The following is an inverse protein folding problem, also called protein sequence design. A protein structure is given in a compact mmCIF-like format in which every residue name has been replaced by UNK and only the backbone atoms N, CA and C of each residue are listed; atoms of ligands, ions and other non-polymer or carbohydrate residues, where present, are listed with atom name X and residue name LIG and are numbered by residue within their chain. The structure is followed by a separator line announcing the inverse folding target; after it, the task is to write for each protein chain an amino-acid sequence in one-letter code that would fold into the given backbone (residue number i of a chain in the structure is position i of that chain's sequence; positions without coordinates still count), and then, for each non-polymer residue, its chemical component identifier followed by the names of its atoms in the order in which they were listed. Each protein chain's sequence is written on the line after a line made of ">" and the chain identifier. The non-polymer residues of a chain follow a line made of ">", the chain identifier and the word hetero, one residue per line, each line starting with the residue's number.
data_IF_652989729542
#
_entry.id   IF_652989729542
#
_cell.length_a   1.000
_cell.length_b   1.000
_cell.length_c   1.000
_cell.angle_alpha   90.00
_cell.angle_beta   90.00
_cell.angle_gamma   90.00
#
_symmetry.space_group_name_H-M   'P 1'
#
loop_
_entity.id
_entity.type
_entity.pdbx_description
1 polymer ?
#
# COMPACT_ATOMS: atom_id res chain seq x y z
N UNK A 1 -17.91 8.30 16.69
CA UNK A 1 -17.87 7.34 15.59
C UNK A 1 -17.59 7.18 13.94
N UNK A 2 -17.03 6.95 13.44
CA UNK A 2 -16.21 7.21 12.11
C UNK A 2 -16.58 5.84 11.20
N UNK A 3 -17.04 5.89 10.07
CA UNK A 3 -17.15 4.92 9.73
C UNK A 3 -16.82 4.83 8.20
N UNK A 4 -16.31 3.74 8.20
CA UNK A 4 -14.89 4.14 6.76
C UNK A 4 -15.55 2.63 5.61
N UNK A 5 -16.22 3.25 4.95
CA UNK A 5 -16.61 2.35 3.43
C UNK A 5 -15.15 1.51 3.05
N UNK A 6 -15.67 0.39 2.64
CA UNK A 6 -14.83 -0.45 2.09
C UNK A 6 -15.45 -1.33 0.84
N UNK A 7 -14.92 -1.15 -0.68
CA UNK A 7 -15.34 -2.37 -1.41
C UNK A 7 -15.16 -4.11 -0.85
N UNK A 8 -15.67 -4.51 -1.20
CA UNK A 8 -15.71 -6.29 -0.84
C UNK A 8 -14.81 -6.85 -0.89
N UNK A 9 -14.00 -6.90 -1.80
CA UNK A 9 -12.55 -7.65 -2.44
C UNK A 9 -11.45 -6.58 -1.77
N UNK A 10 -11.47 -5.51 -0.52
CA UNK A 10 -10.88 -4.87 0.23
C UNK A 10 -11.08 -4.70 1.67
N UNK A 11 -12.49 -5.45 2.08
CA UNK A 11 -12.99 -5.03 3.30
C UNK A 11 -12.39 -5.94 4.15
N UNK A 12 -11.74 -7.07 4.27
CA UNK A 12 -11.49 -7.47 5.22
C UNK A 12 -9.79 -7.30 5.50
N UNK A 13 -8.94 -6.77 4.43
CA UNK A 13 -7.97 -6.25 4.27
C UNK A 13 -8.14 -4.79 5.66
N UNK A 14 -8.84 -3.77 5.09
CA UNK A 14 -9.13 -2.32 5.65
C UNK A 14 -9.80 -2.59 7.14
N UNK A 15 -10.70 -3.79 7.44
CA UNK A 15 -10.88 -3.71 8.63
C UNK A 15 -10.40 -4.81 9.27
N UNK A 16 -9.15 -4.83 8.97
CA UNK A 16 -7.99 -5.44 10.02
C UNK A 16 -6.78 -4.28 10.30
N UNK A 17 -7.21 -3.38 9.19
CA UNK A 17 -6.00 -2.26 9.43
C UNK A 17 -6.42 -1.17 10.64
N UNK A 18 -7.69 -1.26 11.08
CA UNK A 18 -8.57 -0.47 11.79
C UNK A 18 -9.36 -1.30 13.06
N UNK A 19 -8.80 -2.27 13.11
CA UNK A 19 -9.13 -3.39 14.31
C UNK A 19 -9.02 -2.83 15.94
N UNK A 20 -7.99 -2.27 15.76
CA UNK A 20 -7.66 -1.70 17.13
C UNK A 20 -8.48 -0.18 17.22
N UNK A 21 -9.13 0.46 16.48
CA UNK A 21 -10.20 1.25 16.64
C UNK A 21 -11.08 1.44 17.01
N UNK A 22 -11.51 1.95 18.46
CA UNK A 22 -12.94 0.76 19.41
C UNK A 22 -14.15 2.07 18.60
N UNK A 23 -13.70 3.42 17.96
CA UNK A 23 -14.02 4.46 17.27
C UNK A 23 -14.10 4.36 15.77
N UNK A 24 -14.15 3.63 14.90
CA UNK A 24 -14.15 3.29 13.55
C UNK A 24 -15.06 1.64 13.31
N UNK A 25 -15.63 2.26 12.39
CA UNK A 25 -16.71 1.01 11.90
C UNK A 25 -16.28 0.86 10.44
N UNK A 26 -15.68 -0.35 10.27
CA UNK A 26 -15.96 -0.62 8.75
C UNK A 26 -16.73 -1.12 7.91
N UNK A 27 -17.50 -0.24 7.19
CA UNK A 27 -19.20 -1.32 6.54
C UNK A 27 -18.65 -1.34 4.98
N UNK A 28 -18.59 -3.06 4.35
CA UNK A 28 -18.65 -3.32 2.88
C UNK A 28 -19.58 -2.75 2.42
N UNK A 29 -18.75 -2.20 1.26
CA UNK A 29 -20.21 -1.41 -0.04
C UNK A 29 -19.64 -2.01 -0.95
N UNK A 30 -20.56 -2.25 -1.77
CA UNK A 30 -20.46 -2.30 -3.20
C UNK A 30 -19.88 -1.58 -4.16
N UNK A 31 -21.00 -0.29 -4.02
CA UNK A 31 -20.60 0.53 -5.09
C UNK A 31 -20.00 1.86 -3.96
N UNK A 32 -19.41 2.97 -4.72
CA UNK A 32 -18.89 4.17 -3.63
C UNK A 32 -20.19 4.95 -3.80
N UNK A 33 -21.40 4.68 -4.41
CA UNK A 33 -23.18 5.30 -3.74
C UNK A 33 -23.71 4.70 -2.34
N UNK A 34 -23.26 3.49 -2.48
CA UNK A 34 -23.97 2.78 -1.31
C UNK A 34 -23.58 3.42 0.40
N UNK A 35 -22.38 4.30 0.23
CA UNK A 35 -22.03 4.99 1.34
C UNK A 35 -23.29 6.15 1.62
N UNK A 36 -23.73 6.40 0.81
CA UNK A 36 -25.09 7.46 1.85
C UNK A 36 -26.00 7.14 2.66
N UNK A 37 -26.17 5.42 2.39
CA UNK A 37 -26.80 4.75 3.12
C UNK A 37 -25.73 4.11 4.42
N UNK A 38 -24.80 4.52 4.68
CA UNK A 38 -23.90 3.64 5.67
C UNK A 38 -25.17 3.96 7.34
N UNK A 39 -24.84 5.48 7.12
CA UNK A 39 -25.69 6.45 8.67
C UNK A 39 -26.09 7.59 7.95
N UNK A 40 -27.81 7.42 8.17
CA UNK A 40 -28.18 8.69 7.09
C UNK A 40 -28.31 10.04 7.76
N UNK A 41 -27.67 10.64 7.83
CA UNK A 41 -27.97 12.41 8.40
C UNK A 41 -26.17 12.28 9.29
N UNK A 42 -25.49 11.40 8.53
CA UNK A 42 -23.50 11.57 9.12
C UNK A 42 -23.30 12.83 8.09
N UNK A 43 -22.18 13.62 8.93
CA UNK A 43 -21.29 14.09 7.42
C UNK A 43 -20.51 13.04 6.81
N UNK A 44 -20.63 13.06 5.42
CA UNK A 44 -20.19 12.85 4.18
C UNK A 44 -18.72 13.65 3.92
N UNK A 45 -17.72 13.47 4.16
CA UNK A 45 -16.47 13.93 3.44
C UNK A 45 -16.09 13.33 2.34
N UNK A 46 -16.19 13.65 1.09
CA UNK A 46 -16.09 12.77 -0.02
C UNK A 46 -14.29 13.55 -0.76
N UNK A 47 -13.62 12.02 -0.64
CA UNK A 47 -12.03 12.53 -1.43
C UNK A 47 -11.97 11.51 -2.25
N UNK A 48 -11.08 11.93 -3.06
CA UNK A 48 -11.05 10.99 -4.65
C UNK A 48 -10.74 11.59 -5.84
N UNK A 49 -10.56 11.02 -7.02
CA UNK A 49 -9.53 11.45 -8.24
C UNK A 49 -10.24 12.30 -8.86
N UNK A 50 -11.80 12.69 -9.03
CA UNK A 50 -12.35 13.99 -9.39
C UNK A 50 -12.08 15.22 -9.28
N UNK A 51 -11.77 15.49 -7.28
CA UNK A 51 -11.07 16.05 -6.96
C UNK A 51 -9.77 16.86 -6.26
N UNK A 52 -8.57 15.93 -7.67
CA UNK A 52 -7.07 15.72 -7.42
C UNK A 52 -6.84 16.20 -8.16
N UNK A 53 -5.70 17.26 -7.44
CA UNK A 53 -4.63 18.16 -8.27
C UNK A 53 -3.42 17.74 -9.01
N UNK A 54 -3.60 17.25 -10.02
CA UNK A 54 -2.77 16.59 -10.83
C UNK A 54 -1.39 17.67 -10.73
N UNK A 55 -1.08 18.79 -10.72
CA UNK A 55 -0.16 19.78 -10.71
C UNK A 55 0.45 19.08 -9.20
N UNK A 56 0.09 18.32 -8.36
CA UNK A 56 0.71 17.95 -7.22
C UNK A 56 1.14 16.63 -7.12
N UNK A 57 2.15 15.76 -6.92
CA UNK A 57 2.54 14.35 -5.65
C UNK A 57 1.11 13.99 -5.56
N UNK A 58 0.74 12.39 -5.32
CA UNK A 58 -0.30 12.27 -5.64
C UNK A 58 -0.86 12.00 -3.64
N UNK A 59 -0.18 11.66 -3.47
CA UNK A 59 -0.36 11.44 -1.62
C UNK A 59 -0.93 13.15 -1.45
N UNK A 60 0.07 14.44 -1.55
CA UNK A 60 -0.31 15.88 -1.24
C UNK A 60 -1.52 16.10 -1.94
N UNK A 61 -1.79 15.72 -2.82
CA UNK A 61 -3.49 16.20 -3.85
C UNK A 61 -4.52 15.27 -2.81
N UNK A 62 -4.27 14.03 -2.03
CA UNK A 62 -5.20 13.71 -1.36
C UNK A 62 -5.30 14.71 0.01
N UNK A 63 -4.18 14.56 0.37
CA UNK A 63 -3.97 14.89 1.87
C UNK A 63 -4.54 16.60 2.23
N UNK A 64 -4.37 17.42 1.27
CA UNK A 64 -5.17 18.29 0.72
C UNK A 64 -6.28 18.82 0.64
N UNK A 65 -7.44 17.74 -0.36
CA UNK A 65 -8.64 17.47 0.14
C UNK A 65 -9.29 17.73 1.58
N UNK A 66 -8.68 16.90 2.46
CA UNK A 66 -8.94 16.95 3.89
C UNK A 66 -8.43 17.89 4.32
N UNK A 67 -7.65 19.00 4.00
CA UNK A 67 -7.03 19.81 4.65
C UNK A 67 -6.56 19.58 5.93
N UNK A 68 -5.43 18.67 5.75
CA UNK A 68 -4.57 18.03 6.38
C UNK A 68 -3.35 18.05 5.36
N UNK A 69 -2.29 18.48 6.90
CA UNK A 69 -0.34 18.39 6.09
C UNK A 69 -0.14 17.37 6.07
N UNK A 70 0.55 17.06 4.72
CA UNK A 70 1.02 15.77 4.41
C UNK A 70 2.36 14.92 5.60
N UNK A 71 2.51 16.03 6.64
CA UNK A 71 3.18 15.40 7.80
C UNK A 71 2.68 14.38 8.73
N UNK A 72 0.96 14.41 8.96
CA UNK A 72 0.20 13.76 9.14
C UNK A 72 0.50 11.91 8.87
N UNK A 73 0.23 12.17 7.43
CA UNK A 73 0.91 10.28 6.93
C UNK A 73 2.22 9.80 7.88
N UNK A 74 3.38 10.55 8.24
CA UNK A 74 4.43 10.06 8.70
C UNK A 74 4.22 9.66 10.16
N UNK A 75 3.57 11.23 10.66
CA UNK A 75 3.44 11.17 12.18
C UNK A 75 2.42 10.30 12.87
N UNK A 76 1.66 9.78 12.57
CA UNK A 76 0.30 9.19 12.94
C UNK A 76 0.46 7.54 12.07
N UNK A 77 1.43 7.41 11.20
CA UNK A 77 1.00 6.13 10.87
C UNK A 77 1.51 4.87 11.65
N UNK A 78 0.45 3.96 11.89
CA UNK A 78 0.59 2.79 12.39
C UNK A 78 0.38 1.83 11.79
N UNK A 79 1.08 0.42 12.29
CA UNK A 79 0.37 -1.11 11.52
C UNK A 79 0.42 -1.54 12.69
N UNK A 80 -1.24 -1.80 12.79
CA UNK A 80 -1.31 -3.22 13.65
C UNK A 80 -0.66 -4.49 12.85
N UNK A 81 0.24 -5.07 13.77
CA UNK A 81 0.49 -6.46 13.39
C UNK A 81 0.22 -6.92 13.77
N UNK A 82 0.47 -8.94 12.97
CA UNK A 82 -0.04 -9.98 13.40
C UNK A 82 1.04 -11.47 13.26
N UNK A 83 1.81 -11.11 14.41
CA UNK A 83 3.36 -11.92 14.07
C UNK A 83 2.68 -13.39 13.57
N UNK A 84 1.80 -14.06 13.96
CA UNK A 84 1.35 -15.40 13.71
C UNK A 84 0.83 -15.52 12.47
N UNK A 85 0.07 -14.55 11.76
CA UNK A 85 -0.07 -14.16 9.81
C UNK A 85 1.22 -13.77 9.40
N UNK A 86 2.30 -13.20 10.01
CA UNK A 86 3.18 -12.76 8.86
C UNK A 86 4.12 -14.03 9.43
N UNK A 87 4.34 -14.79 10.02
CA UNK A 87 4.62 -15.72 9.98
C UNK A 87 4.40 -17.19 9.67
N UNK A 88 3.13 -17.09 9.34
CA UNK A 88 2.48 -17.86 7.99
C UNK A 88 2.61 -17.98 6.94
N UNK A 89 2.68 -16.67 6.22
CA UNK A 89 2.79 -15.88 5.01
C UNK A 89 5.00 -16.06 4.89
N UNK A 90 5.08 -15.76 5.64
CA UNK A 90 7.21 -16.34 5.85
C UNK A 90 6.87 -17.67 4.93
N UNK A 91 6.28 -18.91 5.85
CA UNK A 91 6.31 -20.06 5.80
C UNK A 91 5.79 -20.50 4.71
N UNK A 92 5.13 -19.84 4.37
CA UNK A 92 3.97 -20.42 3.12
C UNK A 92 4.96 -20.16 1.41
N UNK A 93 5.54 -18.86 1.87
CA UNK A 93 6.75 -18.27 0.38
C UNK A 93 7.94 -19.07 1.32
N UNK A 94 8.53 -19.75 1.95
CA UNK A 94 9.58 -20.29 2.55
C UNK A 94 10.67 -20.21 1.70
N UNK A 95 11.48 -18.56 1.91
CA UNK A 95 12.07 -17.99 0.85
C UNK A 95 13.46 -18.71 1.47
N UNK A 96 14.90 -18.89 0.76
CA UNK A 96 15.68 -19.03 0.94
C UNK A 96 16.46 -17.83 1.86
N UNK A 97 17.63 -18.17 1.85
CA UNK A 97 18.21 -17.30 3.08
C UNK A 97 18.28 -15.67 2.64
N UNK A 98 19.04 -16.21 1.44
CA UNK A 98 18.62 -14.32 0.68
C UNK A 98 17.85 -14.77 -0.23
N UNK A 99 16.97 -13.44 -0.40
CA UNK A 99 16.15 -13.48 -1.91
C UNK A 99 16.13 -11.60 -1.60
N UNK A 100 14.97 -11.76 -2.91
CA UNK A 100 14.50 -10.08 -2.85
C UNK A 100 12.95 -10.28 -3.12
N UNK A 101 11.95 -9.22 -2.53
CA UNK A 101 10.68 -9.32 -2.25
C UNK A 101 10.54 -8.09 -3.41
N UNK A 102 9.72 -8.62 -4.79
CA UNK A 102 9.45 -8.13 -5.77
C UNK A 102 7.47 -7.47 -5.82
N UNK A 103 7.06 -6.13 -5.89
CA UNK A 103 5.53 -6.14 -6.04
C UNK A 103 5.60 -5.39 -7.77
N UNK A 104 5.42 -6.11 -8.43
CA UNK A 104 5.26 -5.51 -9.72
C UNK A 104 3.54 -5.48 -10.72
N UNK A 105 2.70 -5.69 -9.67
CA UNK A 105 1.32 -5.53 -10.02
C UNK A 105 0.73 -4.70 -9.01
N UNK A 106 -0.59 -4.15 -10.25
CA UNK A 106 -1.53 -3.16 -10.11
C UNK A 106 -2.55 -3.67 -10.16
N UNK A 107 -3.78 -2.81 -10.21
CA UNK A 107 -5.16 -3.07 -10.38
C UNK A 107 -5.39 -2.97 -12.54
N UNK A 108 -4.02 -2.43 -12.91
CA UNK A 108 -4.53 -1.99 -14.32
C UNK A 108 -3.31 -3.28 -15.23
N UNK A 109 -2.84 -4.41 -13.89
CA UNK A 109 -2.05 -5.53 -14.58
C UNK A 109 -0.48 -5.79 -14.62
N UNK A 110 0.28 -7.00 -14.59
CA UNK A 110 1.52 -6.55 -14.00
C UNK A 110 2.72 -5.73 -15.27
N UNK A 111 3.85 -5.95 -14.69
CA UNK A 111 4.42 -4.90 -15.59
C UNK A 111 5.78 -5.74 -15.21
N UNK A 112 6.66 -5.47 -16.11
CA UNK A 112 7.84 -6.06 -16.20
C UNK A 112 9.07 -5.07 -15.70
N UNK A 113 9.62 -5.33 -14.54
CA UNK A 113 10.32 -4.69 -13.60
C UNK A 113 12.13 -4.85 -14.41
N UNK A 114 12.99 -3.95 -14.58
CA UNK A 114 13.98 -4.11 -15.14
C UNK A 114 15.16 -4.50 -13.40
N UNK A 115 15.23 -5.63 -13.39
CA UNK A 115 15.74 -5.75 -12.28
C UNK A 115 17.09 -6.62 -12.52
N UNK A 116 18.22 -6.62 -11.95
CA UNK A 116 19.58 -7.25 -12.24
C UNK A 116 19.71 -8.14 -11.13
N UNK A 117 19.39 -9.38 -10.92
CA UNK A 117 20.13 -10.33 -9.81
C UNK A 117 20.12 -11.73 -9.62
N UNK A 118 21.13 -11.84 -9.06
CA UNK A 118 21.35 -13.38 -9.40
C UNK A 118 20.25 -14.57 -7.46
N UNK A 119 19.37 -13.61 -6.92
CA UNK A 119 19.15 -14.27 -6.03
C UNK A 119 17.57 -14.39 -6.45
N UNK A 120 17.14 -15.34 -5.56
CA UNK A 120 15.87 -15.64 -5.74
C UNK A 120 14.68 -15.12 -5.70
N UNK A 121 13.83 -14.71 -6.70
CA UNK A 121 12.80 -13.97 -6.37
C UNK A 121 11.38 -14.12 -5.86
N UNK A 122 11.13 -13.54 -4.69
CA UNK A 122 9.81 -13.73 -3.93
C UNK A 122 8.91 -12.97 -4.53
N UNK A 123 7.22 -12.95 -4.53
CA UNK A 123 6.76 -12.23 -5.55
C UNK A 123 5.60 -12.66 -4.55
N UNK A 124 4.52 -11.10 -4.32
CA UNK A 124 3.03 -11.82 -3.52
C UNK A 124 2.42 -12.08 -4.39
N UNK A 125 2.07 -13.52 -4.39
CA UNK A 125 0.86 -14.37 -4.90
C UNK A 125 -0.36 -14.84 -4.19
N UNK A 126 -1.40 -14.91 -4.57
CA UNK A 126 -2.82 -14.85 -3.97
C UNK A 126 -3.48 -14.07 -2.93
N UNK A 127 -4.47 -14.75 -2.02
CA UNK A 127 -5.52 -14.12 -1.83
C UNK A 127 -5.77 -14.09 -0.55
N UNK A 128 -4.74 -15.17 -0.21
CA UNK A 128 -4.97 -15.74 1.29
C UNK A 128 -4.22 -14.68 2.55
N UNK A 129 -3.78 -13.77 2.18
CA UNK A 129 -2.84 -13.34 3.05
C UNK A 129 -3.10 -11.40 2.79
N UNK A 130 -3.04 -10.90 3.78
CA UNK A 130 -3.40 -9.23 3.64
C UNK A 130 -1.98 -8.19 3.56
N UNK A 131 -2.24 -7.40 3.06
CA UNK A 131 -0.77 -6.47 2.67
C UNK A 131 -0.07 -6.58 3.99
N UNK A 132 -0.56 -6.62 5.43
CA UNK A 132 0.56 -6.10 6.37
C UNK A 132 1.20 -7.45 7.07
N UNK A 133 0.62 -9.05 6.36
CA UNK A 133 1.07 -10.30 5.98
C UNK A 133 2.33 -10.01 5.48
N UNK A 134 2.58 -9.55 4.69
CA UNK A 134 4.05 -9.29 4.02
C UNK A 134 5.43 -8.88 4.78
N UNK A 135 5.07 -7.86 6.00
CA UNK A 135 6.03 -7.29 6.41
C UNK A 135 7.36 -8.28 7.00
N UNK A 136 7.28 -9.25 7.70
CA UNK A 136 7.76 -10.62 7.53
C UNK A 136 8.51 -10.54 6.36
N UNK A 137 8.20 -10.90 5.28
CA UNK A 137 9.08 -11.39 4.18
C UNK A 137 9.93 -9.73 3.57
N UNK A 138 9.09 -8.93 3.71
CA UNK A 138 9.97 -7.42 3.27
C UNK A 138 10.99 -7.33 4.51
N UNK A 139 11.04 -7.00 5.37
CA UNK A 139 11.89 -6.81 6.33
C UNK A 139 12.98 -7.47 6.32
N UNK A 140 12.77 -8.86 6.16
CA UNK A 140 14.19 -10.16 5.93
C UNK A 140 14.63 -10.33 4.17
N UNK A 141 14.29 -9.95 3.55
CA UNK A 141 14.53 -9.15 2.36
C UNK A 141 15.92 -8.57 2.13
N UNK A 142 16.81 -8.67 1.27
CA UNK A 142 18.11 -8.14 0.81
C UNK A 142 17.29 -7.32 -0.08
N UNK A 143 16.75 -7.02 -0.87
CA UNK A 143 16.35 -5.92 -1.77
C UNK A 143 14.93 -5.82 -1.83
N UNK A 144 14.18 -4.99 -1.43
CA UNK A 144 12.56 -4.86 -1.98
C UNK A 144 12.39 -3.72 -3.19
N UNK A 145 12.10 -4.28 -4.09
CA UNK A 145 11.38 -4.06 -5.51
C UNK A 145 9.72 -3.90 -6.09
N UNK A 146 9.53 -2.31 -5.98
CA UNK A 146 7.98 -2.29 -5.85
C UNK A 146 8.03 -1.27 -6.68
N UNK A 147 6.28 -1.05 -7.85
CA UNK A 147 5.42 -0.26 -8.58
C UNK A 147 5.02 0.64 -7.11
N UNK A 148 4.48 1.96 -7.57
CA UNK A 148 3.50 2.76 -7.04
C UNK A 148 2.45 1.81 -6.95
N UNK A 149 1.96 1.54 -5.37
CA UNK A 149 1.19 0.46 -4.66
C UNK A 149 0.93 0.98 -3.26
N UNK A 150 -0.29 0.12 -2.80
CA UNK A 150 -0.12 0.04 -1.10
C UNK A 150 1.20 -0.75 -0.40
N UNK A 151 1.95 -1.70 -1.25
CA UNK A 151 3.34 -2.28 -0.69
C UNK A 151 3.70 -0.70 -0.44
N UNK A 152 4.48 -0.31 -1.55
CA UNK A 152 5.44 0.92 -1.51
C UNK A 152 5.27 2.00 -0.20
N UNK A 153 3.73 2.32 -0.88
CA UNK A 153 3.36 3.57 0.53
C UNK A 153 3.76 2.79 2.26
N UNK A 154 3.09 1.61 2.15
CA UNK A 154 3.66 0.68 3.33
C UNK A 154 4.49 0.68 4.04
N UNK A 155 5.65 0.35 2.70
CA UNK A 155 7.26 0.28 3.16
C UNK A 155 8.04 1.34 3.37
N UNK A 156 7.52 2.45 3.06
CA UNK A 156 7.83 3.49 2.85
C UNK A 156 7.97 4.42 4.32
N UNK A 157 6.78 4.05 5.20
CA UNK A 157 6.40 4.21 6.65
C UNK A 157 6.95 3.13 7.61
N UNK A 158 7.26 2.27 7.19
CA UNK A 158 7.52 1.10 7.76
C UNK A 158 9.12 1.07 8.17
N UNK A 159 9.36 0.80 9.08
CA UNK A 159 10.83 0.22 9.29
C UNK A 159 11.45 -0.91 9.01
N UNK A 160 12.24 -0.74 7.73
CA UNK A 160 13.42 -1.91 6.88
C UNK A 160 14.45 -1.87 6.88
N UNK A 161 15.23 -3.36 6.92
CA UNK A 161 17.30 -2.80 6.59
C UNK A 161 17.07 -3.14 5.24
N UNK A 162 16.26 -3.79 4.43
CA UNK A 162 16.14 -3.91 3.09
C UNK A 162 16.73 -3.05 1.99
N UNK A 163 17.60 -2.95 1.05
CA UNK A 163 17.60 -1.78 -0.06
C UNK A 163 16.43 -1.32 -0.87
N UNK A 164 15.62 -0.35 -0.84
CA UNK A 164 14.42 -0.05 -1.33
C UNK A 164 14.20 0.75 -2.76
N UNK A 165 14.18 -0.03 -3.76
CA UNK A 165 13.84 0.41 -5.44
C UNK A 165 12.51 0.47 -5.79
N UNK A 166 12.45 1.81 -5.90
CA UNK A 166 10.96 2.06 -6.68
C UNK A 166 11.20 2.56 -7.89
N UNK A 167 10.22 1.56 -8.80
CA UNK A 167 9.95 1.58 -10.18
C UNK A 167 8.68 2.53 -10.74
N UNK A 168 9.30 3.90 -11.41
CA UNK A 168 8.67 4.54 -12.40
C UNK A 168 7.96 4.21 -13.51
N UNK A 169 7.02 2.86 -13.32
CA UNK A 169 6.86 2.68 -15.04
C UNK A 169 5.53 2.77 -15.12
N UNK A 170 5.14 3.45 -14.32
CA UNK A 170 3.21 3.91 -14.76
C UNK A 170 2.98 5.00 -15.53
N UNK A 171 4.13 5.84 -15.25
CA UNK A 171 3.56 7.02 -15.90
C UNK A 171 2.50 7.71 -15.25
N UNK A 172 2.33 7.82 -14.03
CA UNK A 172 0.99 8.42 -13.32
C UNK A 172 1.93 9.57 -12.46
N UNK A 173 1.17 10.77 -11.97
CA UNK A 173 1.82 11.13 -10.97
C UNK A 173 2.26 10.46 -9.30
N UNK A 174 3.23 10.36 -9.11
CA UNK A 174 3.82 9.36 -7.96
C UNK A 174 3.45 10.14 -6.46
N UNK A 175 3.67 9.06 -5.84
CA UNK A 175 3.48 9.49 -4.26
C UNK A 175 5.35 10.28 -3.73
N UNK A 176 4.73 10.93 -2.55
CA UNK A 176 6.17 11.27 -2.11
C UNK A 176 6.84 10.54 -1.05
N UNK A 177 7.52 9.56 -1.65
CA UNK A 177 8.11 8.75 -0.51
C UNK A 177 9.57 9.36 -0.18
N UNK A 178 9.74 8.81 0.45
CA UNK A 178 11.39 9.07 1.41
C UNK A 178 12.31 8.52 0.78
N UNK A 179 13.89 9.78 1.08
CA UNK A 179 14.85 9.17 0.57
C UNK A 179 15.97 8.18 0.68
N UNK A 180 15.02 7.15 1.79
CA UNK A 180 15.45 5.77 1.28
C UNK A 180 15.12 5.09 0.41
N UNK A 181 14.86 5.19 -0.51
CA UNK A 181 13.97 4.40 -1.85
C UNK A 181 15.00 4.82 -3.27
N UNK A 182 15.70 4.04 -3.73
CA UNK A 182 16.32 4.30 -5.11
C UNK A 182 15.56 4.63 -6.24
N UNK A 183 15.08 5.60 -6.94
CA UNK A 183 14.04 5.38 -8.07
C UNK A 183 14.79 4.91 -9.23
N UNK A 184 14.13 4.00 -9.76
CA UNK A 184 14.23 2.89 -11.25
C UNK A 184 13.51 3.73 -12.07
N UNK A 185 14.16 4.77 -13.00
CA UNK A 185 13.17 4.99 -14.12
C UNK A 185 13.29 4.72 -15.32
N UNK A 186 12.38 4.87 -16.30
CA UNK A 186 11.85 4.20 -17.43
C UNK A 186 11.48 4.86 -18.45
N UNK A 187 12.17 5.28 -19.23
CA UNK A 187 12.33 5.54 -20.74
C UNK A 187 10.96 5.52 -21.49
N UNK A 188 10.96 6.71 -22.29
CA UNK A 188 9.03 7.01 -22.87
C UNK A 188 9.28 6.01 -23.91
N UNK A 189 10.52 5.00 -24.13
CA UNK A 189 9.94 3.89 -25.46
C UNK A 189 9.78 2.33 -24.75
N UNK A 190 9.81 2.05 -23.56
CA UNK A 190 10.35 0.95 -23.28
C UNK A 190 8.82 0.32 -22.20
#
# INVERSE_FOLDING_TARGET
>A
QYYIPAKEHNFSTVKEMYSDLNNVEVVSVKTDNDVIHIKPGSYIKRIGFEYMDYSKKFDKAFYDQLNLPLSVKRTYFKINRNSKKEQRCYDHYAPLEKYIFVHDKTSAGEYNLKIETNLPIVKPEGFDFTLTDYLKLIEDAEEVHCLDSSFSNMIDLSTTRSNLFFHEARGVPLPLHSDKWISIKYGENE
#
